data_IF_214330982369
#
_entry.id   IF_214330982369
#
_cell.length_a   1.000
_cell.length_b   1.000
_cell.length_c   1.000
_cell.angle_alpha   90.00
_cell.angle_beta   90.00
_cell.angle_gamma   90.00
#
_symmetry.space_group_name_H-M   'P 1'
#
loop_
_entity.id
_entity.type
_entity.pdbx_description
1 polymer ?
#
# COMPACT_ATOMS: atom_id res chain seq x y z
N UNK A 1 -12.94 2.06 3.09
CA UNK A 1 -13.28 2.28 2.29
C UNK A 1 -12.01 2.29 1.20
N UNK A 2 -11.52 2.00 0.28
CA UNK A 2 -10.33 1.28 -0.29
C UNK A 2 -10.93 1.96 -2.20
N UNK A 3 -10.05 2.82 -2.41
CA UNK A 3 -10.16 3.90 -3.53
C UNK A 3 -8.97 3.88 -4.39
N UNK A 4 -9.07 3.23 -5.55
CA UNK A 4 -7.27 3.21 -6.31
C UNK A 4 -7.37 4.53 -7.39
N UNK A 5 -6.31 4.95 -7.10
CA UNK A 5 -5.98 6.32 -7.64
C UNK A 5 -5.57 6.11 -9.29
N UNK A 6 -5.59 6.39 -10.19
CA UNK A 6 -5.17 6.39 -11.31
C UNK A 6 -3.49 7.21 -11.31
N UNK A 7 -2.68 6.27 -11.61
CA UNK A 7 -0.91 6.88 -11.47
C UNK A 7 -0.74 7.55 -12.59
N UNK A 8 -1.42 6.94 -14.14
CA UNK A 8 -0.75 6.83 -15.74
C UNK A 8 0.12 6.22 -15.61
N UNK A 9 1.03 5.86 -14.62
CA UNK A 9 1.92 4.53 -14.98
C UNK A 9 1.86 3.35 -14.40
N UNK A 10 1.74 2.00 -15.31
CA UNK A 10 1.69 1.11 -15.16
C UNK A 10 2.59 0.15 -13.61
N UNK A 11 3.71 1.18 -13.78
CA UNK A 11 4.78 0.91 -12.97
C UNK A 11 4.19 1.28 -10.93
N UNK A 12 3.40 2.11 -10.90
CA UNK A 12 2.98 2.68 -9.51
C UNK A 12 1.55 2.38 -9.71
N UNK A 13 1.26 1.64 -8.15
CA UNK A 13 -0.13 1.39 -7.98
C UNK A 13 -0.57 2.40 -6.80
N UNK A 14 -1.34 3.16 -6.82
CA UNK A 14 -1.66 4.09 -5.83
C UNK A 14 -3.47 3.54 -5.07
N UNK A 15 -3.18 4.00 -3.88
CA UNK A 15 -4.64 3.99 -3.13
C UNK A 15 -5.10 4.69 -2.33
N UNK A 16 -6.08 4.71 -2.16
CA UNK A 16 -6.51 5.90 -0.69
C UNK A 16 -7.36 4.92 -0.04
N UNK A 17 -7.28 5.09 1.30
CA UNK A 17 -7.84 3.92 2.04
C UNK A 17 -8.23 5.07 3.39
N UNK A 18 -9.54 4.78 3.61
CA UNK A 18 -10.42 5.86 4.35
C UNK A 18 -11.31 5.56 5.36
N UNK A 19 -11.70 5.80 6.54
CA UNK A 19 -12.55 4.97 7.56
C UNK A 19 -11.92 3.95 8.26
N UNK A 20 -12.87 2.91 8.44
CA UNK A 20 -12.31 1.31 9.23
C UNK A 20 -12.47 0.55 7.79
N UNK A 21 -11.39 -0.28 7.67
CA UNK A 21 -11.67 -1.33 6.90
C UNK A 21 -12.02 -2.53 7.47
N UNK A 22 -12.96 -3.22 6.31
CA UNK A 22 -13.54 -4.56 6.88
C UNK A 22 -13.22 -5.67 5.68
N UNK A 23 -12.96 -6.78 5.85
CA UNK A 23 -12.49 -8.16 5.38
C UNK A 23 -13.02 -8.27 3.80
N UNK A 24 -13.82 -7.42 3.27
CA UNK A 24 -14.65 -7.43 1.78
C UNK A 24 -14.06 -6.64 1.37
N UNK A 25 -13.67 -5.08 2.02
CA UNK A 25 -12.30 -4.13 1.39
C UNK A 25 -11.40 -4.67 0.85
N UNK A 26 -10.49 -5.93 1.51
CA UNK A 26 -9.19 -6.75 1.17
C UNK A 26 -9.57 -7.85 0.25
N UNK A 27 -10.62 -8.21 0.26
CA UNK A 27 -11.19 -9.30 -0.94
C UNK A 27 -10.88 -8.49 -2.00
N UNK A 28 -11.32 -7.30 -2.52
CA UNK A 28 -11.47 -6.98 -3.51
C UNK A 28 -10.01 -6.26 -3.93
N UNK A 29 -9.47 -5.51 -2.96
CA UNK A 29 -8.16 -4.77 -2.87
C UNK A 29 -6.96 -6.15 -3.78
N UNK A 30 -6.71 -6.72 -2.87
CA UNK A 30 -5.79 -8.16 -2.73
C UNK A 30 -5.44 -8.47 -3.95
N UNK A 31 -6.76 -8.96 -5.05
CA UNK A 31 -6.79 -9.71 -6.39
C UNK A 31 -6.63 -7.90 -7.44
N UNK A 32 -6.70 -6.96 -7.12
CA UNK A 32 -6.40 -5.87 -8.05
C UNK A 32 -4.26 -5.40 -8.19
N UNK A 33 -3.77 -5.20 -6.64
CA UNK A 33 -2.74 -5.91 -6.42
C UNK A 33 -1.91 -6.76 -7.32
N UNK A 34 -2.44 -8.00 -6.97
CA UNK A 34 -1.85 -9.27 -7.84
C UNK A 34 -1.84 -9.35 -8.87
N UNK A 35 -2.72 -8.65 -9.94
CA UNK A 35 -2.83 -8.23 -11.41
C UNK A 35 -2.21 -7.23 -11.43
N UNK A 36 -1.73 -6.41 -11.10
CA UNK A 36 -1.18 -5.64 -11.53
C UNK A 36 0.49 -5.73 -11.50
N UNK A 37 0.54 -6.17 -10.36
CA UNK A 37 2.28 -7.10 -10.17
C UNK A 37 2.56 -7.93 -11.18
N UNK A 38 1.47 -9.41 -11.85
CA UNK A 38 1.46 -9.84 -12.60
C UNK A 38 1.64 -9.33 -13.90
N UNK A 39 0.89 -8.69 -14.00
CA UNK A 39 0.97 -7.46 -15.54
C UNK A 39 1.84 -6.41 -15.73
N UNK A 40 3.08 -6.11 -14.22
CA UNK A 40 3.83 -5.63 -14.73
C UNK A 40 5.23 -6.27 -15.15
N UNK A 41 5.92 -5.38 -16.30
CA UNK A 41 7.50 -6.02 -16.88
C UNK A 41 8.48 -6.17 -15.80
N UNK A 42 7.78 -5.40 -14.92
CA UNK A 42 9.33 -5.16 -13.91
C UNK A 42 8.87 -4.62 -12.48
N UNK A 43 9.25 -4.49 -11.51
CA UNK A 43 9.04 -4.40 -9.90
C UNK A 43 8.37 -3.07 -10.05
N UNK A 44 7.15 -3.20 -9.29
CA UNK A 44 6.32 -1.94 -8.91
C UNK A 44 6.05 -1.45 -7.75
N UNK A 45 5.95 -0.13 -7.78
CA UNK A 45 5.63 0.60 -6.59
C UNK A 45 4.81 1.10 -6.28
N UNK A 46 4.41 1.24 -4.84
CA UNK A 46 2.83 1.23 -3.95
C UNK A 46 3.19 2.92 -3.53
N UNK A 47 2.15 3.49 -3.60
CA UNK A 47 1.22 4.38 -2.70
C UNK A 47 0.02 4.47 -1.96
N UNK A 48 0.45 4.46 -0.98
CA UNK A 48 -0.86 4.28 0.00
C UNK A 48 -1.26 5.43 0.77
N UNK A 49 -2.40 6.36 0.52
CA UNK A 49 -3.26 7.33 1.09
C UNK A 49 -4.09 6.84 2.70
N UNK A 50 -4.01 7.22 3.79
CA UNK A 50 -4.58 6.98 5.04
C UNK A 50 -5.05 8.16 5.37
N UNK A 51 -6.24 8.36 4.89
CA UNK A 51 -6.94 9.51 5.07
C UNK A 51 -8.24 9.05 6.30
N UNK A 52 -8.39 9.97 7.32
CA UNK A 52 -9.41 9.42 8.41
C UNK A 52 -9.41 7.78 8.70
N UNK A 53 -8.29 7.37 8.44
CA UNK A 53 -8.05 6.11 8.60
C UNK A 53 -8.31 5.47 10.28
N UNK A 54 -9.04 4.41 10.66
CA UNK A 54 -9.27 4.52 12.05
C UNK A 54 -8.97 2.54 11.94
N UNK A 55 -8.22 2.11 11.17
CA UNK A 55 -7.75 0.84 11.79
C UNK A 55 -8.52 -0.15 10.32
N UNK A 56 -8.51 -1.61 10.98
CA UNK A 56 -9.10 -2.84 10.66
C UNK A 56 -9.34 -3.58 11.03
N UNK A 57 -10.53 -4.20 10.57
CA UNK A 57 -10.79 -5.96 11.58
C UNK A 57 -10.11 -6.46 11.49
N UNK A 58 -9.69 -7.65 13.02
CA UNK A 58 -8.79 -8.20 13.34
C UNK A 58 -8.25 -8.96 12.71
N UNK A 59 -6.62 -9.17 12.88
CA UNK A 59 -5.49 -10.06 12.33
C UNK A 59 -6.17 -10.81 11.16
N UNK A 60 -7.24 -11.91 11.19
CA UNK A 60 -6.89 -13.16 10.00
C UNK A 60 -6.93 -12.55 8.66
N UNK A 61 -7.51 -11.32 8.51
CA UNK A 61 -7.32 -10.71 7.12
C UNK A 61 -6.86 -10.24 6.86
N UNK A 62 -5.57 -9.54 7.95
CA UNK A 62 -4.56 -9.10 7.48
C UNK A 62 -3.29 -9.98 7.82
N UNK A 63 -3.06 -11.18 7.91
CA UNK A 63 -2.56 -12.62 7.38
C UNK A 63 -2.45 -13.40 6.14
N UNK A 64 -4.14 -13.23 6.13
CA UNK A 64 -4.15 -13.42 4.50
C UNK A 64 -3.56 -12.65 3.64
N UNK A 65 -3.63 -11.36 4.14
CA UNK A 65 -3.11 -10.14 3.42
C UNK A 65 -1.76 -10.34 3.27
N UNK A 66 -1.39 -10.80 3.97
CA UNK A 66 0.52 -10.87 4.34
C UNK A 66 0.67 -12.27 3.35
N UNK A 67 -0.07 -13.24 3.20
CA UNK A 67 0.55 -14.76 2.86
C UNK A 67 -0.13 -14.14 1.09
N UNK A 68 -1.36 -13.30 1.04
CA UNK A 68 -1.83 -13.67 -0.27
C UNK A 68 -0.97 -12.62 -1.35
N UNK A 69 -0.22 -11.69 -1.11
CA UNK A 69 0.76 -10.80 -1.89
C UNK A 69 2.29 -11.94 -2.44
N UNK A 70 1.76 -13.10 -2.31
CA UNK A 70 3.16 -13.87 -3.12
C UNK A 70 4.19 -13.20 -3.41
N UNK A 71 4.13 -11.77 -3.73
CA UNK A 71 4.81 -11.26 -4.70
C UNK A 71 5.70 -9.82 -3.88
N UNK A 72 5.57 -10.02 -2.55
CA UNK A 72 5.99 -8.63 -2.11
C UNK A 72 7.66 -8.32 -2.34
N UNK A 73 8.15 -9.36 -2.69
CA UNK A 73 9.55 -9.26 -3.51
C UNK A 73 9.93 -8.71 -4.78
N UNK A 74 8.89 -8.32 -5.43
CA UNK A 74 8.28 -7.56 -6.94
C UNK A 74 8.13 -6.03 -6.23
N UNK A 75 8.20 -5.82 -5.43
CA UNK A 75 8.01 -4.05 -4.50
C UNK A 75 9.25 -3.28 -4.43
N UNK A 76 9.87 -2.36 -5.23
CA UNK A 76 10.74 -1.55 -5.47
C UNK A 76 10.97 -0.76 -3.84
N UNK A 77 9.23 0.11 -4.16
CA UNK A 77 9.45 0.88 -2.94
C UNK A 77 7.65 1.02 -2.65
N UNK A 78 7.55 1.05 -1.49
CA UNK A 78 6.15 1.60 -0.68
C UNK A 78 6.32 3.31 0.08
N UNK A 79 5.49 3.97 -0.29
CA UNK A 79 4.84 5.27 0.07
C UNK A 79 3.50 5.11 0.89
N UNK A 80 3.86 5.21 2.17
CA UNK A 80 2.64 5.79 3.13
C UNK A 80 2.11 6.75 3.70
N UNK A 81 0.98 7.46 2.91
CA UNK A 81 1.15 8.86 3.41
C UNK A 81 -0.40 9.22 4.64
N UNK A 82 -0.11 9.35 5.48
CA UNK A 82 -1.49 9.49 6.80
C UNK A 82 -0.52 9.89 7.67
N UNK A 83 -2.01 10.17 9.10
CA UNK A 83 -1.34 10.40 10.25
C UNK A 83 -0.80 9.19 11.41
N UNK A 84 -0.29 9.92 12.44
CA UNK A 84 0.91 9.34 13.35
C UNK A 84 0.07 8.11 14.01
N UNK A 85 -1.17 7.57 13.79
CA UNK A 85 -2.69 6.80 14.14
C UNK A 85 -2.24 5.32 13.16
N UNK A 86 -1.23 5.17 12.16
CA UNK A 86 -0.40 4.33 11.52
C UNK A 86 0.72 3.85 11.90
N UNK A 87 1.68 4.05 12.70
CA UNK A 87 2.75 3.58 13.42
C UNK A 87 2.61 2.54 14.00
N UNK A 88 1.54 2.23 15.05
CA UNK A 88 0.64 1.29 15.58
C UNK A 88 0.85 -0.05 14.73
N UNK A 89 0.39 0.16 13.59
CA UNK A 89 0.12 -0.82 12.37
C UNK A 89 1.28 -1.64 11.43
N UNK A 90 2.80 -0.37 11.76
CA UNK A 90 3.57 -0.63 11.03
C UNK A 90 4.51 -1.89 11.09
N UNK A 91 5.02 -2.12 12.35
CA UNK A 91 5.86 -3.04 12.33
C UNK A 91 4.85 -4.12 12.07
N UNK A 92 3.58 -4.63 11.86
CA UNK A 92 2.79 -5.72 11.06
C UNK A 92 3.34 -5.79 9.81
N UNK A 93 3.00 -4.22 9.21
CA UNK A 93 3.02 -3.85 7.24
C UNK A 93 4.19 -4.47 7.11
N UNK A 94 5.35 -3.98 7.65
CA UNK A 94 6.70 -3.64 6.80
C UNK A 94 7.84 -5.23 7.02
N UNK A 95 7.02 -5.75 7.90
CA UNK A 95 7.85 -7.38 8.15
C UNK A 95 7.89 -8.69 6.69
N UNK A 96 6.94 -8.31 5.73
CA UNK A 96 6.88 -9.08 4.59
C UNK A 96 7.47 -8.22 3.56
N UNK A 97 7.39 -7.01 3.77
CA UNK A 97 8.10 -6.09 2.84
C UNK A 97 9.77 -6.06 2.62
N UNK A 98 10.63 -6.78 3.31
CA UNK A 98 11.60 -6.87 3.59
C UNK A 98 12.77 -6.38 2.27
N UNK A 99 12.36 -6.65 1.13
CA UNK A 99 13.13 -5.87 0.26
C UNK A 99 12.66 -4.94 -0.38
N UNK A 100 11.57 -4.31 -0.29
CA UNK A 100 11.07 -2.99 -0.65
C UNK A 100 11.43 -1.92 0.26
N UNK A 101 11.87 -0.30 -0.27
CA UNK A 101 12.19 0.65 0.56
C UNK A 101 10.84 1.12 0.88
N UNK A 102 10.48 1.57 1.99
CA UNK A 102 9.44 1.12 2.56
C UNK A 102 9.73 2.97 3.68
N UNK A 103 8.42 3.59 2.98
CA UNK A 103 8.68 5.18 3.42
C UNK A 103 7.32 5.76 3.73
N UNK A 104 7.44 6.42 4.91
CA UNK A 104 6.36 7.30 5.66
C UNK A 104 6.45 8.88 5.57
N UNK A 105 5.39 9.15 4.89
CA UNK A 105 4.86 10.85 4.96
C UNK A 105 3.80 11.22 5.43
N UNK A 106 3.92 12.34 6.36
CA UNK A 106 2.90 13.12 7.02
C UNK A 106 1.55 13.36 5.76
N UNK A 107 0.15 13.33 6.47
CA UNK A 107 -0.51 13.96 5.40
C UNK A 107 -0.08 15.18 4.86
N UNK A 108 0.20 16.03 5.09
CA UNK A 108 0.60 17.63 4.61
C UNK A 108 2.11 17.26 3.90
N UNK A 109 2.97 16.29 3.59
CA UNK A 109 3.69 15.27 2.65
C UNK A 109 3.45 14.62 1.72
N UNK A 110 1.95 15.04 0.99
CA UNK A 110 1.80 14.15 0.05
C UNK A 110 2.18 13.86 -1.22
N UNK A 111 2.61 15.36 -1.32
CA UNK A 111 3.46 15.58 -2.86
C UNK A 111 4.94 15.31 -3.05
N UNK A 112 5.52 15.57 -1.66
CA UNK A 112 7.09 14.64 -1.74
C UNK A 112 6.91 13.17 -1.56
N UNK A 113 5.73 12.96 -1.13
CA UNK A 113 5.59 11.12 -1.38
C UNK A 113 5.03 10.99 -2.45
N UNK A 114 4.46 11.55 -3.41
CA UNK A 114 4.19 11.35 -4.92
C UNK A 114 5.60 11.95 -5.48
N UNK A 115 5.93 13.07 -5.01
CA UNK A 115 7.43 13.02 -5.77
C UNK A 115 8.60 11.44 -5.90
N UNK A 116 8.40 11.43 -4.65
CA UNK A 116 9.23 10.14 -3.91
C UNK A 116 9.00 8.94 -4.65
N UNK A 117 7.95 8.63 -5.00
CA UNK A 117 7.62 7.20 -5.56
C UNK A 117 7.47 7.43 -7.26
N UNK A 118 7.52 8.35 -7.35
CA UNK A 118 7.69 8.68 -9.30
C UNK A 118 9.54 8.33 -9.55
N UNK A 119 10.18 8.67 -8.94
CA UNK A 119 11.61 8.84 -8.88
C UNK A 119 12.17 7.69 -8.91
N UNK A 120 11.02 6.56 -8.39
CA UNK A 120 11.56 5.24 -8.62
C UNK A 120 12.37 4.90 -10.40
N UNK A 121 13.79 4.16 -10.31
CA UNK A 121 14.52 4.37 -11.39
C UNK A 121 14.28 3.62 -12.63
#
# INVERSE_FOLDING_TARGET
MIEQIQTGSPAILAFRLSGKLHDQDYRTFVPVIENAIAAAPGPVRLLVELIDFHGWDPKAAWDDFKLGIRHYADFERMALIGDKDWEAWMGQLAKPFTRATVRHFDAAEADAAWAWIREGT
#
